data_IF_788869714263
#
_entry.id   IF_788869714263
#
_cell.length_a   1.000
_cell.length_b   1.000
_cell.length_c   1.000
_cell.angle_alpha   90.00
_cell.angle_beta   90.00
_cell.angle_gamma   90.00
#
_symmetry.space_group_name_H-M   'P 1'
#
loop_
_entity.id
_entity.type
_entity.pdbx_description
1 polymer ?
#
# COMPACT_ATOMS: atom_id res chain seq x y z
N UNK A 1 9.41 -21.78 21.48
CA UNK A 1 10.06 -20.66 21.81
C UNK A 1 8.13 -20.11 22.14
N UNK A 2 8.31 -19.24 23.77
CA UNK A 2 6.96 -18.82 24.10
C UNK A 2 6.91 -17.11 23.03
N UNK A 3 6.42 -17.04 22.48
CA UNK A 3 5.96 -15.72 21.62
C UNK A 3 6.39 -14.50 22.93
N UNK A 4 6.50 -13.39 22.74
CA UNK A 4 6.88 -12.27 23.88
C UNK A 4 5.20 -11.86 23.86
N UNK A 5 4.59 -11.89 24.77
CA UNK A 5 2.73 -12.01 25.30
C UNK A 5 2.68 -10.06 25.08
N UNK A 6 3.63 -9.54 25.12
CA UNK A 6 3.82 -7.89 25.08
C UNK A 6 3.83 -7.47 23.22
N UNK A 7 4.01 -8.37 22.84
CA UNK A 7 4.00 -7.68 21.28
C UNK A 7 2.68 -7.04 20.80
N UNK A 8 2.33 -5.58 21.02
CA UNK A 8 1.12 -5.31 20.48
C UNK A 8 0.93 -5.92 19.46
N UNK A 9 -0.48 -6.36 19.39
CA UNK A 9 -0.86 -7.08 18.12
C UNK A 9 -0.95 -6.60 16.73
N UNK A 10 -1.40 -4.89 17.10
CA UNK A 10 -1.13 -4.15 15.68
C UNK A 10 -0.01 -4.48 14.84
N UNK A 11 1.29 -4.82 15.26
CA UNK A 11 2.32 -5.40 14.53
C UNK A 11 2.76 -6.85 14.32
N UNK A 12 2.04 -8.22 14.95
CA UNK A 12 2.16 -9.15 14.45
C UNK A 12 1.29 -9.34 13.13
N UNK A 13 1.82 -9.10 12.29
CA UNK A 13 0.63 -9.28 11.04
C UNK A 13 0.77 -10.39 10.50
N UNK A 14 0.94 -10.92 10.99
CA UNK A 14 0.95 -12.88 10.36
C UNK A 14 0.53 -13.69 11.61
N UNK A 15 -0.01 -12.66 12.38
CA UNK A 15 -0.67 -13.34 13.50
C UNK A 15 -0.02 -14.93 14.06
N UNK A 16 1.03 -15.02 14.16
CA UNK A 16 1.90 -16.13 14.52
C UNK A 16 2.08 -15.74 16.11
N UNK A 17 1.58 -14.15 17.04
CA UNK A 17 1.92 -14.37 17.89
C UNK A 17 3.65 -13.48 18.27
N UNK A 18 4.58 -13.76 17.45
CA UNK A 18 5.37 -12.78 17.70
C UNK A 18 5.75 -11.43 16.45
N UNK A 19 6.27 -10.48 17.22
CA UNK A 19 6.93 -9.55 16.28
C UNK A 19 8.11 -9.57 15.56
N UNK A 20 8.22 -9.87 14.31
CA UNK A 20 9.48 -10.43 13.69
C UNK A 20 9.53 -9.91 12.59
N UNK A 21 11.21 -10.52 11.92
CA UNK A 21 10.93 -10.27 10.43
C UNK A 21 9.66 -11.02 9.37
N UNK A 22 8.97 -11.92 9.50
CA UNK A 22 7.91 -12.33 8.87
C UNK A 22 7.14 -11.26 8.89
N UNK A 23 6.60 -10.81 9.96
CA UNK A 23 5.61 -9.39 9.81
C UNK A 23 6.60 -8.61 8.82
N UNK A 24 7.54 -8.16 8.66
CA UNK A 24 8.17 -7.10 8.07
C UNK A 24 8.15 -7.60 6.68
N UNK A 25 8.34 -8.91 6.32
CA UNK A 25 7.86 -9.51 4.77
C UNK A 25 6.60 -9.17 4.73
N UNK A 26 5.30 -9.52 5.44
CA UNK A 26 3.91 -9.28 5.00
C UNK A 26 3.74 -7.70 5.11
N UNK A 27 4.20 -6.80 5.80
CA UNK A 27 4.29 -5.24 5.40
C UNK A 27 4.75 -4.66 3.88
N UNK A 28 6.32 -5.40 3.52
CA UNK A 28 6.63 -4.93 2.75
C UNK A 28 6.04 -5.86 1.36
N UNK A 29 5.57 -6.98 1.59
CA UNK A 29 5.07 -8.23 0.37
C UNK A 29 3.63 -7.54 -0.29
N UNK A 30 2.75 -8.10 0.99
CA UNK A 30 1.21 -8.35 0.79
C UNK A 30 1.09 -6.61 1.31
N UNK A 31 0.95 -5.90 2.15
CA UNK A 31 0.32 -4.93 2.88
C UNK A 31 0.38 -3.19 1.61
N UNK A 32 2.27 -3.54 1.66
CA UNK A 32 2.77 -2.16 0.49
C UNK A 32 2.92 -2.81 -0.82
N UNK A 33 2.82 -3.59 -1.05
CA UNK A 33 3.19 -4.39 -2.58
C UNK A 33 4.32 -3.85 -3.05
N UNK A 34 5.60 -3.47 -2.20
CA UNK A 34 6.99 -3.15 -2.74
C UNK A 34 7.79 -4.15 -2.59
N UNK A 35 9.27 -4.02 -2.94
CA UNK A 35 10.24 -4.78 -2.97
C UNK A 35 11.00 -4.73 -1.44
N UNK A 36 12.21 -5.65 -0.92
CA UNK A 36 12.80 -5.13 -0.06
C UNK A 36 14.18 -4.81 -0.88
N UNK A 37 15.01 -3.46 -0.63
CA UNK A 37 15.75 -2.25 -1.38
C UNK A 37 14.85 -1.38 -1.63
N UNK A 38 13.93 -1.14 -2.31
CA UNK A 38 13.18 0.02 -2.12
C UNK A 38 12.94 1.05 -0.96
N UNK A 39 13.89 2.20 -1.18
CA UNK A 39 14.61 2.85 -0.22
C UNK A 39 13.45 4.22 -0.11
N UNK A 40 12.97 4.59 -1.38
CA UNK A 40 12.06 5.71 -1.81
C UNK A 40 10.50 5.26 -1.00
N UNK A 41 10.35 3.80 -1.92
CA UNK A 41 8.86 3.54 -1.17
C UNK A 41 8.00 3.49 -2.80
N UNK A 42 8.78 3.79 -3.75
CA UNK A 42 8.47 4.34 -5.48
C UNK A 42 7.36 2.87 -5.70
N UNK A 43 7.65 1.63 -5.22
CA UNK A 43 7.65 0.47 -5.96
C UNK A 43 7.93 0.08 -6.27
N UNK A 44 9.34 0.18 -7.10
CA UNK A 44 10.54 -0.35 -7.51
C UNK A 44 11.90 -0.51 -6.31
N UNK A 45 12.80 -1.43 -6.55
CA UNK A 45 14.20 -1.65 -6.34
C UNK A 45 15.03 -1.63 -7.72
N UNK A 46 15.37 -0.83 -7.57
CA UNK A 46 16.50 -0.71 -8.80
C UNK A 46 17.48 0.50 -7.98
N UNK A 47 18.55 1.01 -9.38
CA UNK A 47 20.25 1.59 -9.25
C UNK A 47 19.66 2.75 -8.24
N UNK A 48 18.23 3.18 -8.25
CA UNK A 48 18.11 5.17 -8.00
C UNK A 48 18.40 4.43 -6.51
N UNK A 49 17.42 3.57 -6.04
CA UNK A 49 17.37 3.03 -3.95
C UNK A 49 18.83 3.04 -4.29
N UNK A 50 19.88 2.57 -4.84
CA UNK A 50 21.53 2.23 -4.40
C UNK A 50 22.00 4.00 -4.35
N UNK A 51 21.74 4.34 -5.00
CA UNK A 51 22.77 5.71 -5.09
C UNK A 51 21.84 6.54 -3.94
N UNK A 52 20.66 6.07 -3.53
CA UNK A 52 20.06 7.12 -2.51
C UNK A 52 20.72 7.02 -0.97
N UNK A 53 20.79 5.49 -1.01
CA UNK A 53 21.25 5.09 0.48
C UNK A 53 22.61 5.35 0.61
N UNK A 54 24.02 5.07 -0.40
CA UNK A 54 25.10 5.43 -0.32
C UNK A 54 25.19 6.84 -0.25
N UNK A 55 24.62 7.90 -0.88
CA UNK A 55 24.79 9.20 -0.96
C UNK A 55 24.83 9.52 0.86
N UNK A 56 23.98 8.73 1.98
CA UNK A 56 23.96 8.94 3.12
C UNK A 56 25.41 8.81 3.73
N UNK A 57 25.42 7.55 3.38
CA UNK A 57 27.27 7.60 3.88
C UNK A 57 27.28 6.51 5.18
N UNK A 58 26.01 5.78 5.56
CA UNK A 58 25.69 4.76 6.66
C UNK A 58 26.18 3.51 6.26
N UNK A 59 26.59 3.15 5.62
CA UNK A 59 27.42 1.60 5.31
C UNK A 59 28.28 0.99 5.58
N UNK A 60 28.49 0.36 6.62
CA UNK A 60 29.24 -0.30 7.29
C UNK A 60 30.13 1.04 8.17
N UNK A 61 29.81 1.99 8.60
CA UNK A 61 29.86 3.11 9.19
C UNK A 61 30.31 3.06 10.51
N UNK A 62 29.90 2.06 10.97
CA UNK A 62 30.39 1.66 12.81
C UNK A 62 29.57 2.82 13.48
N UNK A 63 28.34 3.44 13.24
CA UNK A 63 27.73 4.10 14.28
C UNK A 63 26.46 3.02 14.42
N UNK A 64 26.56 2.89 15.55
CA UNK A 64 25.41 2.04 15.96
C UNK A 64 24.13 2.69 15.64
N UNK A 65 22.78 1.80 15.22
CA UNK A 65 21.59 2.20 15.46
C UNK A 65 21.14 3.44 14.77
N UNK A 66 21.79 4.07 13.90
CA UNK A 66 21.93 4.92 12.94
C UNK A 66 20.92 4.75 11.67
N UNK A 67 20.46 3.72 11.37
CA UNK A 67 20.24 3.37 9.96
C UNK A 67 18.56 2.81 10.41
N UNK A 68 17.62 3.25 9.01
CA UNK A 68 16.69 3.41 9.05
C UNK A 68 16.38 2.66 7.39
N UNK A 69 15.07 2.45 7.49
CA UNK A 69 14.45 1.52 5.90
C UNK A 69 15.09 2.28 4.64
N UNK A 70 14.56 4.07 4.76
CA UNK A 70 15.34 5.04 3.82
C UNK A 70 16.85 4.96 3.42
N UNK A 71 17.64 4.67 4.60
CA UNK A 71 18.92 4.83 4.70
C UNK A 71 19.68 3.53 4.43
N UNK A 72 19.17 2.58 4.22
CA UNK A 72 19.23 1.11 4.18
C UNK A 72 19.02 0.02 4.47
N UNK A 73 18.57 0.20 6.06
CA UNK A 73 18.46 -0.87 7.29
C UNK A 73 17.24 -1.78 6.72
N UNK A 74 17.40 -2.71 5.45
CA UNK A 74 16.03 -3.39 4.83
C UNK A 74 15.92 -4.94 5.82
N UNK A 75 16.51 -4.74 6.69
CA UNK A 75 16.24 -6.37 7.45
C UNK A 75 16.03 -6.06 8.79
N UNK A 76 16.02 -4.66 9.14
CA UNK A 76 15.28 -4.13 10.23
C UNK A 76 16.01 -4.29 11.41
N UNK A 77 17.45 -4.31 11.57
CA UNK A 77 18.27 -4.20 12.29
C UNK A 77 19.37 -3.19 13.25
N UNK A 78 19.02 -1.93 12.54
CA UNK A 78 19.40 -0.24 12.93
C UNK A 78 20.38 -0.36 11.79
N UNK A 79 21.35 -1.07 11.04
CA UNK A 79 21.96 -0.98 10.30
C UNK A 79 22.22 -0.99 9.14
N UNK A 80 22.80 0.08 8.36
CA UNK A 80 22.58 -0.79 6.81
C UNK A 80 24.26 -1.06 6.70
N UNK A 81 23.88 -2.03 6.22
CA UNK A 81 25.28 -3.24 5.83
C UNK A 81 24.78 -4.38 5.00
N UNK A 82 26.01 -5.14 4.73
CA UNK A 82 25.91 -6.41 3.61
C UNK A 82 24.82 -7.07 4.26
N UNK A 83 24.30 -7.47 5.69
CA UNK A 83 23.15 -8.26 6.09
C UNK A 83 21.90 -7.82 4.66
N UNK A 84 21.65 -6.23 5.04
CA UNK A 84 20.33 -5.85 4.09
C UNK A 84 20.58 -6.47 2.80
N UNK A 85 21.76 -6.10 2.27
CA UNK A 85 21.99 -6.25 0.47
C UNK A 85 21.41 -8.29 0.63
N UNK A 86 22.02 -9.07 1.51
CA UNK A 86 21.55 -10.24 1.55
C UNK A 86 19.89 -10.32 1.50
N UNK A 87 19.55 -9.56 2.54
CA UNK A 87 17.85 -9.32 2.59
C UNK A 87 16.66 -9.24 0.93
N UNK A 88 17.69 -8.12 0.72
CA UNK A 88 17.03 -7.36 -0.62
C UNK A 88 17.06 -8.41 -2.00
N UNK A 89 18.50 -8.66 -1.95
CA UNK A 89 18.78 -9.73 -3.42
C UNK A 89 18.13 -11.50 -3.18
N UNK A 90 18.12 -11.84 -1.96
CA UNK A 90 17.07 -13.07 -1.62
C UNK A 90 15.71 -12.44 -1.75
N UNK A 91 15.17 -11.39 -1.73
CA UNK A 91 13.61 -11.35 -2.44
C UNK A 91 13.42 -11.03 -3.60
N UNK A 92 14.38 -11.09 -4.51
CA UNK A 92 14.41 -11.25 -6.06
C UNK A 92 14.28 -9.90 -6.23
N UNK A 93 14.12 -8.77 -6.23
CA UNK A 93 13.04 -8.10 -6.49
C UNK A 93 13.97 -6.39 -7.38
N UNK A 94 15.29 -6.73 -7.84
CA UNK A 94 16.07 -5.99 -8.30
C UNK A 94 16.03 -6.13 -9.77
N UNK A 95 15.38 -4.64 -9.97
CA UNK A 95 15.60 -4.42 -11.39
C UNK A 95 14.05 -5.36 -11.89
N UNK A 96 13.45 -5.59 -11.18
CA UNK A 96 12.05 -6.53 -11.71
C UNK A 96 10.74 -5.02 -12.18
N UNK A 97 11.12 -4.04 -12.06
CA UNK A 97 10.36 -3.37 -12.40
C UNK A 97 9.17 -2.70 -11.09
N UNK A 98 8.29 -2.16 -11.46
CA UNK A 98 7.58 -1.32 -10.01
C UNK A 98 6.70 -2.67 -10.01
N UNK A 99 6.05 -3.24 -8.49
CA UNK A 99 5.37 -3.63 -8.05
C UNK A 99 4.23 -3.12 -7.55
N UNK A 100 3.09 -3.52 -7.75
CA UNK A 100 1.78 -2.45 -6.48
C UNK A 100 1.61 -1.31 -7.86
N UNK A 101 1.44 -1.34 -8.98
CA UNK A 101 0.93 -0.08 -10.13
C UNK A 101 -0.56 -0.78 -9.60
N UNK A 102 -1.43 -0.16 -9.26
CA UNK A 102 -3.12 -0.55 -8.89
C UNK A 102 -3.69 -0.53 -10.13
N UNK A 103 -3.93 -1.66 -10.70
CA UNK A 103 -4.73 -1.77 -11.16
C UNK A 103 -6.28 -0.95 -11.34
N UNK A 104 -6.10 0.04 -12.13
CA UNK A 104 -7.51 0.64 -11.89
C UNK A 104 -8.46 -0.02 -11.35
N UNK A 105 -9.33 -0.40 -9.75
CA UNK A 105 -10.88 -1.05 -10.37
C UNK A 105 -11.62 -0.51 -10.61
N UNK A 106 -12.39 -1.46 -11.47
CA UNK A 106 -13.71 -0.14 -12.58
C UNK A 106 -14.55 -0.39 -11.25
N UNK A 107 -14.35 0.69 -11.04
CA UNK A 107 -15.65 0.66 -9.85
C UNK A 107 -17.03 0.74 -10.46
N UNK A 108 -17.49 -0.37 -9.63
CA UNK A 108 -18.43 -1.08 -10.01
C UNK A 108 -19.93 0.39 -9.62
N UNK A 109 -20.46 0.84 -10.58
CA UNK A 109 -21.80 1.30 -10.15
C UNK A 109 -22.26 2.52 -9.51
N UNK A 110 -21.39 3.32 -9.10
CA UNK A 110 -21.27 5.13 -9.24
C UNK A 110 -22.41 5.76 -10.18
N UNK A 111 -22.15 5.12 -11.88
CA UNK A 111 -22.54 6.24 -12.48
C UNK A 111 -24.12 5.67 -12.39
N UNK A 112 -24.40 4.18 -12.45
CA UNK A 112 -25.58 3.46 -12.24
C UNK A 112 -26.33 4.15 -11.44
N UNK A 113 -26.66 4.29 -10.48
CA UNK A 113 -27.11 4.87 -9.46
C UNK A 113 -28.00 6.29 -9.75
N UNK A 114 -26.44 7.00 -9.88
CA UNK A 114 -27.53 8.68 -10.38
C UNK A 114 -28.11 8.65 -11.72
N UNK A 115 -28.12 7.90 -12.46
CA UNK A 115 -29.31 7.70 -13.42
C UNK A 115 -30.12 7.34 -13.09
N UNK A 116 -30.27 6.14 -12.39
CA UNK A 116 -31.54 5.78 -11.52
C UNK A 116 -32.31 6.34 -10.87
N UNK A 117 -31.54 7.50 -10.22
CA UNK A 117 -32.12 8.50 -9.50
C UNK A 117 -32.98 9.53 -9.99
N UNK A 118 -31.91 10.29 -11.25
CA UNK A 118 -32.69 11.65 -12.63
C UNK A 118 -33.85 10.90 -13.00
N UNK A 119 -33.72 8.96 -13.33
CA UNK A 119 -34.71 9.15 -13.92
C UNK A 119 -36.14 8.79 -13.22
N UNK A 120 -36.16 8.40 -11.98
CA UNK A 120 -37.24 8.39 -11.22
C UNK A 120 -38.14 10.06 -11.02
N UNK A 121 -37.34 11.04 -10.41
CA UNK A 121 -37.69 12.36 -10.61
C UNK A 121 -38.72 12.89 -11.83
N UNK A 122 -37.80 12.65 -13.10
CA UNK A 122 -38.58 12.91 -14.00
C UNK A 122 -40.13 11.87 -14.42
N UNK A 123 -40.10 11.02 -14.49
CA UNK A 123 -41.99 10.47 -14.06
C UNK A 123 -42.89 10.95 -13.34
N UNK A 124 -42.28 11.61 -11.89
CA UNK A 124 -43.64 11.64 -10.93
C UNK A 124 -43.89 13.23 -11.69
N UNK A 125 -42.96 14.14 -12.11
CA UNK A 125 -43.13 15.52 -12.45
C UNK A 125 -44.23 15.62 -13.61
N UNK A 126 -44.95 14.55 -14.59
CA UNK A 126 -46.14 14.58 -15.16
C UNK A 126 -47.17 14.41 -15.03
N UNK A 127 -47.41 14.28 -14.16
CA UNK A 127 -48.72 13.94 -13.87
C UNK A 127 -50.09 14.73 -13.37
N UNK A 128 -49.28 16.15 -13.23
CA UNK A 128 -50.70 17.17 -12.93
C UNK A 128 -50.78 18.49 -14.23
N UNK A 129 -52.11 17.62 -15.05
CA UNK A 129 -52.32 18.21 -16.02
C UNK A 129 -54.37 18.25 -15.93
N UNK A 130 -54.28 19.49 -14.95
CA UNK A 130 -55.75 19.97 -14.86
C UNK A 130 -56.75 19.99 -15.79
N UNK A 131 -57.52 19.10 -16.08
CA UNK A 131 -58.56 18.95 -17.25
C UNK A 131 -59.04 19.95 -16.64
N UNK A 132 -59.90 21.25 -16.88
CA UNK A 132 -60.95 22.05 -16.49
C UNK A 132 -62.06 21.40 -17.23
N UNK A 133 -63.02 20.89 -16.90
CA UNK A 133 -64.33 20.45 -17.33
C UNK A 133 -65.26 21.74 -18.56
N UNK A 134 -65.25 21.16 -19.76
CA UNK A 134 -66.33 22.00 -20.49
C UNK A 134 -67.64 21.39 -19.98
N UNK A 135 -68.47 22.02 -19.43
CA UNK A 135 -70.02 21.50 -19.36
C UNK A 135 -70.58 22.41 -20.22
N UNK A 136 -71.89 21.79 -20.92
CA UNK A 136 -72.30 21.90 -22.39
C UNK A 136 -73.30 22.85 -21.49
N UNK A 137 -74.35 23.80 -22.50
CA UNK A 137 -75.21 23.62 -23.19
C UNK A 137 -75.43 24.72 -24.07
#
# INVERSE_FOLDING_TARGET
>A
AVGNPNADAQFDLNEDGNVNAEDRRVWVEDLKKTYFGDSNLDGEFGTGDFVAVFALGEYEDGIVGNSVWETGDWNGDGEFSTSDFVTAFEAGGFEQGPRGGVAAVPEPTGATLVFAALGMVAVVGRGVRLSSGRRGR
#
